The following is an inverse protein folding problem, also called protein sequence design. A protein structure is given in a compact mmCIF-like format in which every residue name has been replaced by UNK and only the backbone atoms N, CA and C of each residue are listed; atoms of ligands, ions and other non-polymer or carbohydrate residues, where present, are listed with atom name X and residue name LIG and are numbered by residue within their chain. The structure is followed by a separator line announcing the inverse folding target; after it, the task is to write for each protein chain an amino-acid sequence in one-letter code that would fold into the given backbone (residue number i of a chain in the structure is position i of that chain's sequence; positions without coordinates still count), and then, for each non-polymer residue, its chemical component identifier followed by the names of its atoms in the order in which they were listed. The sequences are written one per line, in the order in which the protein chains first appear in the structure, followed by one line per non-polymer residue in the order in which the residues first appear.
data_IF_770710511740
#
_entry.id   IF_770710511740
#
_cell.length_a   1.000
_cell.length_b   1.000
_cell.length_c   1.000
_cell.angle_alpha   90.00
_cell.angle_beta   90.00
_cell.angle_gamma   90.00
#
_symmetry.space_group_name_H-M   'P 1'
#
loop_
_entity.id
_entity.type
_entity.pdbx_description
1 polymer ?
#
# COMPACT_ATOMS: atom_id res chain seq x y z
N UNK A 1 3.23 17.48 2.26
CA UNK A 1 4.50 16.43 2.50
C UNK A 1 4.57 16.23 0.57
N UNK A 2 5.91 15.97 0.31
CA UNK A 2 6.14 16.32 -1.54
C UNK A 2 5.56 14.29 -1.41
N UNK A 3 4.55 13.71 -2.35
CA UNK A 3 4.63 12.48 -3.10
C UNK A 3 5.94 12.08 -4.09
N UNK A 4 7.07 12.81 -3.88
CA UNK A 4 8.08 13.36 -4.61
C UNK A 4 9.27 12.22 -4.44
N UNK A 5 8.29 11.05 -4.55
CA UNK A 5 9.44 9.38 -4.22
C UNK A 5 8.79 8.02 -4.86
N UNK A 6 7.79 8.45 -6.00
CA UNK A 6 7.67 7.71 -6.92
C UNK A 6 8.34 7.41 -8.00
N UNK A 7 9.85 6.90 -7.48
CA UNK A 7 10.94 6.85 -8.87
C UNK A 7 10.95 5.90 -9.72
N UNK A 8 9.94 5.25 -9.66
CA UNK A 8 9.81 3.93 -10.75
C UNK A 8 8.46 3.74 -11.84
N UNK A 9 8.63 3.61 -13.26
CA UNK A 9 8.37 3.51 -14.20
C UNK A 9 6.70 2.48 -13.60
N UNK A 10 6.02 2.77 -12.87
CA UNK A 10 5.17 1.75 -12.73
C UNK A 10 4.62 0.68 -13.64
N UNK A 11 4.95 -0.57 -14.27
CA UNK A 11 3.88 -1.25 -15.03
C UNK A 11 2.64 -1.56 -14.69
N UNK A 12 1.89 -1.62 -15.66
CA UNK A 12 0.37 -1.70 -15.27
C UNK A 12 0.01 -3.17 -14.54
N UNK A 13 0.33 -3.86 -14.72
CA UNK A 13 0.95 -5.06 -13.70
C UNK A 13 1.49 -5.19 -12.32
N UNK A 14 2.48 -4.14 -12.01
CA UNK A 14 2.31 -3.94 -10.30
C UNK A 14 1.71 -2.66 -10.22
N UNK A 15 0.49 -1.93 -11.03
CA UNK A 15 -0.31 -0.95 -10.05
C UNK A 15 -1.51 -1.93 -10.07
N UNK A 16 -1.75 -2.20 -11.24
CA UNK A 16 -2.83 -3.74 -10.68
C UNK A 16 -2.64 -4.45 -9.34
N UNK A 17 -1.42 -4.99 -9.10
CA UNK A 17 -0.83 -5.43 -8.16
C UNK A 17 -1.16 -4.72 -6.94
N UNK A 18 -0.83 -3.96 -6.75
CA UNK A 18 -0.42 -2.41 -5.81
C UNK A 18 -1.91 -2.48 -5.44
N UNK A 19 -3.12 -2.09 -6.08
CA UNK A 19 -4.48 -1.41 -5.85
C UNK A 19 -4.83 -2.91 -5.29
N UNK A 20 -4.83 -3.92 -5.49
CA UNK A 20 -5.41 -5.12 -4.77
C UNK A 20 -4.87 -5.15 -3.70
N UNK A 21 -3.60 -5.35 -3.31
CA UNK A 21 -3.12 -5.00 -1.65
C UNK A 21 -3.87 -3.73 -1.21
N UNK A 22 -3.90 -2.77 -1.97
CA UNK A 22 -4.33 -1.51 -1.06
C UNK A 22 -5.76 -2.29 -0.17
N UNK A 23 -6.79 -2.45 -1.88
CA UNK A 23 -7.92 -2.60 -1.49
C UNK A 23 -8.11 -3.89 -0.08
N UNK A 24 -7.41 -5.03 -0.40
CA UNK A 24 -7.37 -5.74 0.79
C UNK A 24 -7.15 -5.82 2.27
N UNK A 25 -6.17 -4.44 2.36
CA UNK A 25 -5.84 -3.67 3.10
C UNK A 25 -6.56 -2.89 3.85
N UNK A 26 -7.44 -2.17 3.01
CA UNK A 26 -8.67 -1.12 3.35
C UNK A 26 -10.11 -1.92 4.07
N UNK A 27 -9.95 -3.30 3.40
CA UNK A 27 -10.81 -4.18 4.21
C UNK A 27 -10.56 -4.67 5.67
N UNK A 28 -9.74 -5.19 5.16
CA UNK A 28 -8.67 -5.92 6.57
C UNK A 28 -8.97 -4.57 7.98
N UNK A 29 -8.56 -3.21 7.46
CA UNK A 29 -8.87 -2.48 8.89
C UNK A 29 -9.57 -1.69 8.97
N UNK A 30 -10.73 -2.56 8.30
CA UNK A 30 -12.40 -1.64 7.76
C UNK A 30 -12.46 -0.13 8.29
N UNK A 31 -11.31 0.15 7.04
CA UNK A 31 -11.26 1.76 6.84
C UNK A 31 -12.76 2.56 6.33
N UNK A 32 -13.69 2.76 7.00
CA UNK A 32 -14.77 3.29 6.52
C UNK A 32 -14.11 4.31 5.11
N UNK A 33 -15.11 4.45 4.29
CA UNK A 33 -14.82 5.14 3.15
C UNK A 33 -14.65 7.01 3.13
N UNK A 34 -14.93 7.45 4.42
CA UNK A 34 -14.87 8.80 5.17
C UNK A 34 -13.29 8.91 6.06
N UNK A 35 -12.54 7.81 6.24
CA UNK A 35 -11.18 8.09 6.66
C UNK A 35 -10.71 8.10 5.39
N UNK A 36 -9.86 9.52 4.46
CA UNK A 36 -9.45 9.91 3.50
C UNK A 36 -8.01 9.92 4.04
N UNK A 37 -7.47 10.45 5.31
CA UNK A 37 -6.41 10.37 5.56
C UNK A 37 -5.48 8.88 6.27
N UNK A 38 -6.38 7.86 6.74
CA UNK A 38 -5.90 6.39 7.23
C UNK A 38 -6.00 5.81 5.80
N UNK A 39 -6.55 6.22 4.69
CA UNK A 39 -6.66 5.60 3.03
C UNK A 39 -4.69 6.30 2.52
N UNK A 40 -4.59 7.65 2.78
CA UNK A 40 -3.99 7.89 1.98
C UNK A 40 -2.49 7.68 2.50
N UNK A 41 -2.54 7.91 4.02
CA UNK A 41 -1.01 6.83 4.86
C UNK A 41 -0.80 5.55 4.37
N UNK A 42 -2.08 4.14 4.28
CA UNK A 42 -2.21 3.25 3.55
C UNK A 42 -1.70 2.86 2.24
N UNK A 43 -1.78 3.77 1.48
CA UNK A 43 -1.06 4.08 0.40
C UNK A 43 0.13 4.23 -0.05
N UNK A 44 0.76 5.30 1.04
CA UNK A 44 1.94 5.56 0.68
C UNK A 44 2.58 4.72 1.99
N UNK A 45 2.20 3.90 2.68
CA UNK A 45 2.87 2.67 2.91
C UNK A 45 2.89 1.37 1.96
N UNK A 46 2.23 0.93 1.34
CA UNK A 46 2.14 0.18 0.12
C UNK A 46 3.04 0.15 -0.67
N UNK A 47 3.47 1.77 -1.05
CA UNK A 47 4.30 2.40 -1.77
C UNK A 47 5.50 2.17 -2.09
N UNK A 48 5.88 2.74 -0.36
CA UNK A 48 7.28 2.46 0.40
C UNK A 48 7.79 1.61 0.64
N UNK A 49 6.98 0.08 0.92
CA UNK A 49 7.50 -0.92 0.40
C UNK A 49 7.72 -1.56 -0.46
N UNK A 50 6.76 -1.11 -1.52
CA UNK A 50 7.40 -1.15 -2.99
C UNK A 50 8.43 -0.70 -3.23
N UNK A 51 8.83 0.47 -3.19
CA UNK A 51 10.05 1.20 -3.11
C UNK A 51 11.10 0.48 -2.88
N UNK A 52 10.98 -0.12 -1.75
CA UNK A 52 11.82 -1.09 -0.80
C UNK A 52 12.39 -2.26 -1.25
N UNK A 53 11.76 -2.80 -2.29
CA UNK A 53 11.89 -3.85 -2.89
C UNK A 53 11.08 -5.20 -2.71
N UNK A 54 10.45 -4.59 -2.14
CA UNK A 54 8.62 -5.93 -1.81
C UNK A 54 8.29 -5.84 -2.96
N UNK A 55 8.09 -6.79 -3.47
CA UNK A 55 7.22 -7.24 -4.85
C UNK A 55 6.49 -8.11 -5.38
N UNK A 56 6.15 -8.53 -3.79
CA UNK A 56 5.21 -9.78 -3.80
C UNK A 56 4.24 -9.10 -3.18
N UNK A 57 2.96 -9.47 -3.49
CA UNK A 57 1.56 -9.14 -3.24
C UNK A 57 1.82 -9.79 -1.54
N UNK A 58 2.10 -10.98 -1.51
CA UNK A 58 1.53 -11.63 -0.14
C UNK A 58 2.63 -10.82 0.88
N UNK A 59 3.84 -10.54 0.32
CA UNK A 59 4.80 -10.08 1.09
C UNK A 59 4.82 -8.48 1.88
N UNK A 60 3.88 -8.26 0.92
CA UNK A 60 3.72 -6.49 0.73
C UNK A 60 2.24 -6.21 1.85
N UNK A 61 1.48 -7.10 1.74
CA UNK A 61 0.09 -7.74 2.37
C UNK A 61 1.10 -7.59 4.16
N UNK A 62 1.61 -8.47 4.04
CA UNK A 62 2.37 -9.57 5.36
C UNK A 62 2.94 -8.10 6.29
N UNK A 63 3.79 -7.57 5.39
CA UNK A 63 5.00 -6.59 5.95
C UNK A 63 3.75 -5.48 6.34
N UNK A 64 2.90 -4.83 5.85
CA UNK A 64 1.71 -3.49 6.39
C UNK A 64 1.00 -4.04 7.05
N UNK A 65 0.67 -5.05 7.31
CA UNK A 65 -0.62 -5.44 8.62
C UNK A 65 0.41 -6.19 9.17
N UNK A 66 1.64 -6.55 9.38
CA UNK A 66 2.88 -6.89 10.61
C UNK A 66 2.63 -5.65 11.51
N UNK A 67 2.95 -4.11 10.70
CA UNK A 67 2.86 -2.49 11.08
C UNK A 67 1.88 -2.33 12.47
N UNK A 68 0.71 -2.79 11.73
CA UNK A 68 -0.56 -2.15 11.94
C UNK A 68 -1.47 -2.92 13.07
N UNK A 69 -0.65 -4.07 13.18
CA UNK A 69 -1.10 -5.50 14.50
C UNK A 69 -0.32 -4.80 15.93
N UNK A 70 1.02 -3.88 16.05
CA UNK A 70 1.64 -3.85 16.42
C UNK A 70 1.12 -2.63 17.50
#
# INVERSE_FOLDING_TARGET
MSLSRYRGIYWPAELDMLQRVFDQLCNECRLAKKDREQREYLAREVFQAFDDGITDEADLLRAISKRRRA
#
